data_IF_324354791187
#
_entry.id   IF_324354791187
#
_cell.length_a   1.000
_cell.length_b   1.000
_cell.length_c   1.000
_cell.angle_alpha   90.00
_cell.angle_beta   90.00
_cell.angle_gamma   90.00
#
_symmetry.space_group_name_H-M   'P 1'
#
loop_
_entity.id
_entity.type
_entity.pdbx_description
1 polymer ?
#
# COMPACT_ATOMS: atom_id res chain seq x y z
N UNK A 1 4.64 7.55 -4.12
CA UNK A 1 4.32 8.18 -2.94
C UNK A 1 4.17 9.75 -3.38
N UNK A 2 2.77 10.57 -2.97
CA UNK A 2 3.26 12.33 -2.67
C UNK A 2 4.16 12.69 -2.18
N UNK A 3 4.15 13.83 -2.24
CA UNK A 3 5.44 14.67 -1.38
C UNK A 3 4.57 15.28 -0.33
N UNK A 4 5.00 15.63 0.56
CA UNK A 4 4.10 16.59 2.00
C UNK A 4 3.68 17.70 1.13
N UNK A 5 3.59 18.06 0.61
CA UNK A 5 2.80 19.50 -0.37
C UNK A 5 2.12 19.32 -1.02
N UNK A 6 2.05 18.00 -1.68
CA UNK A 6 1.19 17.29 -2.75
C UNK A 6 0.07 16.89 -1.45
N UNK A 7 0.23 16.21 -0.60
CA UNK A 7 -0.52 16.12 0.26
C UNK A 7 -1.54 16.12 1.00
N UNK A 8 -0.64 17.82 1.58
CA UNK A 8 -1.06 18.92 2.33
C UNK A 8 -2.23 19.53 1.82
N UNK A 9 -1.61 19.99 0.06
CA UNK A 9 -2.71 20.53 -0.40
C UNK A 9 -4.00 19.64 -1.03
N UNK A 10 -4.02 18.69 -1.07
CA UNK A 10 -5.16 17.44 -1.20
C UNK A 10 -5.94 17.86 -0.08
N UNK A 11 -5.55 17.57 1.09
CA UNK A 11 -5.91 17.47 2.26
C UNK A 11 -7.66 18.61 2.64
N UNK A 12 -6.02 19.83 1.85
CA UNK A 12 -6.58 21.39 2.29
C UNK A 12 -7.83 21.73 1.37
N UNK A 13 -7.44 21.37 0.06
CA UNK A 13 -8.88 21.08 -0.86
C UNK A 13 -10.11 20.58 -0.80
N UNK A 14 -9.52 19.43 0.37
CA UNK A 14 -11.03 18.87 0.43
C UNK A 14 -11.30 18.73 1.89
N UNK A 15 -11.14 19.69 2.72
CA UNK A 15 -11.09 19.68 3.93
C UNK A 15 -11.17 18.84 4.93
N UNK A 16 -10.14 17.42 4.67
CA UNK A 16 -10.13 16.81 5.04
C UNK A 16 -8.67 16.68 6.31
N UNK A 17 -9.29 16.97 7.84
CA UNK A 17 -8.47 17.13 8.77
C UNK A 17 -7.84 16.34 9.45
N UNK A 18 -7.05 16.23 10.01
CA UNK A 18 -6.10 15.05 11.06
C UNK A 18 -7.12 14.38 12.38
N UNK A 19 -8.26 15.66 12.63
CA UNK A 19 -9.20 15.05 13.65
C UNK A 19 -10.38 13.55 12.92
N UNK A 20 -10.36 14.13 11.70
CA UNK A 20 -11.97 12.82 10.95
C UNK A 20 -11.39 11.62 11.29
N UNK A 21 -12.75 11.28 11.22
CA UNK A 21 -12.80 9.63 10.49
C UNK A 21 -12.82 9.31 8.85
N UNK A 22 -11.71 8.87 8.47
CA UNK A 22 -11.88 8.77 6.61
C UNK A 22 -12.07 7.22 7.09
N UNK A 23 -13.11 6.73 6.34
CA UNK A 23 -13.54 5.32 5.55
C UNK A 23 -13.34 5.49 3.92
N UNK A 24 -12.12 4.67 3.60
CA UNK A 24 -11.78 4.49 2.43
C UNK A 24 -12.44 3.24 2.00
N UNK A 25 -13.01 2.88 0.13
CA UNK A 25 -13.76 2.10 -0.31
C UNK A 25 -13.14 1.85 -1.81
N UNK A 26 -13.20 1.32 -2.59
CA UNK A 26 -12.72 1.33 -4.03
C UNK A 26 -14.10 0.11 -4.64
N UNK A 27 -14.15 0.42 -5.91
CA UNK A 27 -15.15 -0.59 -6.67
C UNK A 27 -14.62 -2.02 -7.11
N UNK A 28 -13.48 -2.18 -6.80
CA UNK A 28 -12.43 -3.55 -7.10
C UNK A 28 -12.08 -4.54 -6.09
N UNK A 29 -13.39 -4.91 -5.28
CA UNK A 29 -13.21 -5.52 -3.62
C UNK A 29 -11.23 -4.79 -3.12
N UNK A 30 -11.53 -4.18 -2.66
CA UNK A 30 -10.28 -3.89 -2.24
C UNK A 30 -9.04 -3.59 -2.65
N UNK A 31 -8.71 -3.41 -3.74
CA UNK A 31 -7.70 -3.41 -4.25
C UNK A 31 -6.90 -2.00 -4.47
N UNK A 32 -7.32 -1.43 -4.33
CA UNK A 32 -6.87 0.20 -4.08
C UNK A 32 -6.76 0.80 -3.05
N UNK A 33 -8.30 0.49 -2.30
CA UNK A 33 -7.98 1.44 -0.08
C UNK A 33 -6.83 0.88 0.13
N UNK A 34 -6.36 -0.36 0.31
CA UNK A 34 -4.79 -0.37 1.12
C UNK A 34 -3.87 0.53 0.69
N UNK A 35 -3.77 1.18 -0.61
CA UNK A 35 -2.59 2.29 -0.92
C UNK A 35 -3.10 3.07 -0.29
N UNK A 36 -4.32 3.78 -0.37
CA UNK A 36 -4.83 4.73 0.23
C UNK A 36 -4.54 4.99 1.62
N UNK A 37 -4.89 4.26 2.74
CA UNK A 37 -5.23 3.35 3.73
C UNK A 37 -3.38 4.06 4.68
N UNK A 38 -2.86 3.00 3.83
CA UNK A 38 -1.19 3.55 3.83
C UNK A 38 -0.61 4.56 3.78
N UNK A 39 -1.29 5.02 2.74
CA UNK A 39 -0.88 6.56 2.51
C UNK A 39 -0.75 7.86 3.68
N UNK A 40 -2.28 7.28 3.87
CA UNK A 40 -2.75 8.17 5.46
C UNK A 40 -2.00 8.11 6.62
N UNK A 41 -1.70 6.71 6.54
CA UNK A 41 -1.13 6.38 7.99
C UNK A 41 -0.10 6.90 7.95
N UNK A 42 1.17 6.73 7.17
CA UNK A 42 2.14 7.23 6.98
C UNK A 42 2.25 8.72 6.67
N UNK A 43 1.28 9.62 6.37
CA UNK A 43 1.51 10.92 6.74
C UNK A 43 0.84 11.34 7.98
N UNK A 44 0.44 10.40 8.49
CA UNK A 44 0.53 10.52 10.21
C UNK A 44 -1.32 10.91 10.70
N UNK A 45 -2.04 10.50 9.54
CA UNK A 45 -3.25 10.22 9.62
C UNK A 45 -3.88 8.58 10.45
N UNK A 46 -3.96 9.19 11.51
CA UNK A 46 -4.12 7.56 12.60
C UNK A 46 -5.43 6.85 12.72
N UNK A 47 -6.59 7.96 12.03
CA UNK A 47 -8.24 7.81 12.24
C UNK A 47 -8.81 7.42 10.73
N UNK A 48 -8.36 6.29 10.37
CA UNK A 48 -7.97 5.87 8.97
C UNK A 48 -8.61 4.12 8.83
N UNK A 49 -9.81 4.06 8.00
CA UNK A 49 -10.40 2.17 7.34
C UNK A 49 -10.48 1.64 6.36
N UNK A 50 -10.69 1.16 6.07
CA UNK A 50 -10.80 0.43 5.05
C UNK A 50 -12.41 -0.38 5.16
N UNK A 51 -12.79 -0.31 4.15
CA UNK A 51 -14.02 -0.82 4.55
C UNK A 51 -14.21 -2.04 3.25
N UNK A 52 -14.00 -3.37 3.98
CA UNK A 52 -13.94 -4.81 3.77
C UNK A 52 -14.97 -5.57 2.43
N UNK A 53 -14.11 -5.76 1.48
CA UNK A 53 -14.78 -6.07 0.18
C UNK A 53 -15.50 -5.00 -0.38
N UNK A 54 -15.34 -3.46 0.05
CA UNK A 54 -15.36 -2.07 -0.61
C UNK A 54 -16.74 -2.29 -1.41
N UNK A 55 -17.20 -1.50 -2.48
CA UNK A 55 -18.18 -1.00 -2.77
C UNK A 55 -19.34 -1.82 -3.11
N UNK A 56 -18.58 -3.02 -4.19
CA UNK A 56 -19.37 -4.71 -4.57
C UNK A 56 -19.88 -5.01 -3.44
N UNK A 57 -19.04 -5.16 -2.17
CA UNK A 57 -19.93 -5.70 -0.93
C UNK A 57 -20.68 -5.20 -0.23
N UNK A 58 -20.61 -3.93 -0.31
CA UNK A 58 -21.74 -3.05 0.43
C UNK A 58 -22.99 -2.99 -0.32
N UNK A 59 -23.08 -3.26 -1.92
CA UNK A 59 -23.92 -3.25 -2.84
C UNK A 59 -24.73 -4.73 -2.24
N UNK A 60 -23.81 -5.76 -2.09
CA UNK A 60 -24.53 -7.44 -1.75
C UNK A 60 -25.12 -6.99 -0.81
N UNK A 61 -24.85 -5.85 0.55
CA UNK A 61 -25.65 -5.75 1.53
C UNK A 61 -26.72 -5.03 1.86
N UNK A 62 -27.48 -4.84 0.42
CA UNK A 62 -28.04 -3.76 0.35
C UNK A 62 -27.95 -1.74 0.65
N UNK A 63 -26.87 -2.20 0.63
CA UNK A 63 -26.42 -0.42 0.96
C UNK A 63 -26.83 0.74 0.16
N UNK A 64 -27.70 1.53 1.16
CA UNK A 64 -28.03 2.82 0.49
C UNK A 64 -27.57 3.33 -0.50
N UNK A 65 -27.58 3.85 -2.08
CA UNK A 65 -26.94 4.73 -2.59
C UNK A 65 -27.44 5.75 -2.92
N UNK A 66 -26.81 6.65 -2.63
CA UNK A 66 -27.23 8.22 -3.20
C UNK A 66 -26.78 7.86 -4.62
N UNK A 67 -27.36 8.34 -5.64
CA UNK A 67 -27.70 8.52 -7.21
C UNK A 67 -27.51 9.78 -7.56
N UNK A 68 -27.97 11.16 -6.64
CA UNK A 68 -28.08 12.51 -7.35
C UNK A 68 -26.79 13.10 -6.49
N UNK A 69 -25.84 14.03 -7.46
CA UNK A 69 -24.94 14.69 -7.01
C UNK A 69 -25.43 15.38 -5.76
N UNK A 70 -25.72 14.95 -4.81
CA UNK A 70 -25.77 15.56 -3.30
C UNK A 70 -24.55 16.10 -2.50
N UNK A 71 -23.32 15.61 -2.75
CA UNK A 71 -22.14 15.67 -2.44
C UNK A 71 -21.58 16.75 -3.02
N UNK A 72 -22.46 17.80 -2.16
CA UNK A 72 -21.32 18.99 -2.81
C UNK A 72 -20.32 19.32 -2.25
N UNK A 73 -18.70 19.13 -2.21
CA UNK A 73 -17.71 19.53 -0.94
C UNK A 73 -18.00 20.78 -1.09
N UNK A 74 -18.39 21.98 -2.05
CA UNK A 74 -18.13 23.35 -1.68
C UNK A 74 -19.05 23.65 -0.85
N UNK A 75 -19.99 23.00 -0.40
CA UNK A 75 -21.27 23.64 0.74
C UNK A 75 -20.58 22.74 1.84
N UNK A 76 -19.70 21.02 1.59
CA UNK A 76 -19.43 21.05 2.91
C UNK A 76 -18.29 21.57 3.68
N UNK A 77 -17.59 22.34 2.75
CA UNK A 77 -16.76 23.52 2.82
C UNK A 77 -16.84 24.80 3.71
N UNK A 78 -18.32 25.21 2.97
CA UNK A 78 -18.77 26.37 3.30
C UNK A 78 -19.05 25.98 5.08
N UNK A 79 -19.95 24.63 5.01
CA UNK A 79 -20.55 24.35 6.35
C UNK A 79 -19.63 24.51 7.56
N UNK A 80 -18.19 23.67 7.27
CA UNK A 80 -17.44 23.85 8.22
C UNK A 80 -16.67 24.87 8.02
N UNK A 81 -16.34 25.99 7.00
CA UNK A 81 -15.82 27.60 7.20
C UNK A 81 -16.31 28.15 8.49
N UNK A 82 -17.69 28.30 8.37
CA UNK A 82 -19.28 28.95 9.12
C UNK A 82 -19.06 28.14 10.76
N UNK A 83 -18.94 27.13 10.73
CA UNK A 83 -19.42 26.19 12.05
C UNK A 83 -18.16 25.32 13.07
N UNK A 84 -17.22 25.52 11.91
CA UNK A 84 -16.25 24.61 11.90
C UNK A 84 -14.83 24.96 11.89
N UNK A 85 -14.45 26.17 12.22
CA UNK A 85 -12.96 27.22 11.76
C UNK A 85 -11.98 25.88 11.39
N UNK A 86 -11.05 25.59 10.50
CA UNK A 86 -9.85 24.83 10.94
C UNK A 86 -9.11 25.91 11.57
N UNK A 87 -8.45 24.93 12.04
CA UNK A 87 -7.02 25.07 12.81
C UNK A 87 -5.56 25.14 12.11
N UNK A 88 -4.59 25.94 12.39
CA UNK A 88 -3.73 25.32 11.76
C UNK A 88 -2.74 23.80 11.60
N UNK A 89 -3.05 23.60 12.82
CA UNK A 89 -2.68 22.10 13.20
C UNK A 89 -3.65 20.86 12.52
N UNK A 90 -4.61 21.54 11.82
CA UNK A 90 -6.00 20.63 11.26
C UNK A 90 -4.64 20.26 10.15
N UNK A 91 -3.87 20.47 9.33
CA UNK A 91 -3.25 19.82 8.10
C UNK A 91 -1.84 19.89 7.93
N UNK A 92 -1.66 19.53 9.68
CA UNK A 92 -0.33 19.45 9.99
C UNK A 92 0.29 17.62 9.78
N UNK A 93 0.60 17.05 8.57
CA UNK A 93 1.24 16.00 8.24
C UNK A 93 1.96 15.82 7.79
N UNK A 94 3.23 14.85 7.92
CA UNK A 94 4.51 14.52 7.37
C UNK A 94 4.90 13.53 7.15
N UNK A 95 5.49 12.93 5.88
CA UNK A 95 5.63 11.42 5.57
C UNK A 95 6.58 10.72 6.18
N UNK A 96 6.44 9.54 6.90
CA UNK A 96 7.26 8.74 7.53
C UNK A 96 8.57 7.85 5.94
N UNK A 97 9.33 9.23 5.82
CA UNK A 97 10.38 8.62 5.05
C UNK A 97 10.91 7.34 5.15
N UNK A 98 10.91 7.05 6.19
CA UNK A 98 11.41 5.24 6.05
C UNK A 98 10.67 4.11 6.27
N UNK A 99 9.23 4.54 5.64
CA UNK A 99 8.24 3.41 5.13
C UNK A 99 8.65 2.99 3.41
N UNK A 100 9.27 4.06 2.80
CA UNK A 100 9.07 4.22 1.29
C UNK A 100 10.83 4.06 0.99
N UNK A 101 10.79 2.41 0.62
CA UNK A 101 12.18 2.23 0.06
C UNK A 101 12.08 1.92 -1.52
N UNK A 102 13.26 2.86 -1.69
CA UNK A 102 14.03 2.32 -3.03
C UNK A 102 14.91 1.54 -3.45
N UNK A 103 15.70 0.86 -4.63
CA UNK A 103 16.56 -0.32 -4.89
C UNK A 103 17.81 -0.40 -3.93
N UNK A 104 17.78 0.80 -3.68
CA UNK A 104 19.56 1.36 -2.68
C UNK A 104 19.51 0.92 -1.00
N UNK A 105 18.26 1.23 -0.85
CA UNK A 105 17.20 1.01 0.60
C UNK A 105 17.26 -0.34 0.78
N UNK A 106 16.96 -0.99 -0.36
CA UNK A 106 16.69 -2.77 -0.27
C UNK A 106 17.87 -3.08 -0.08
N UNK A 107 18.87 -3.02 -0.76
CA UNK A 107 20.28 -3.97 -1.05
C UNK A 107 20.89 -3.33 0.37
N UNK A 108 20.78 -2.36 1.09
CA UNK A 108 21.36 -1.85 2.17
C UNK A 108 20.98 -2.85 3.73
N UNK A 109 19.54 -2.81 3.07
CA UNK A 109 18.73 -3.72 4.62
C UNK A 109 18.63 -5.24 4.47
N UNK A 110 19.09 -5.92 3.40
CA UNK A 110 18.71 -7.20 2.61
C UNK A 110 18.92 -8.59 3.77
N UNK A 111 19.72 -7.85 4.62
CA UNK A 111 20.17 -9.01 5.47
C UNK A 111 19.03 -9.32 6.76
N UNK A 112 18.77 -7.82 7.36
CA UNK A 112 18.20 -7.59 8.17
C UNK A 112 16.69 -7.51 8.07
N UNK A 113 16.02 -7.43 6.87
CA UNK A 113 14.89 -7.51 6.47
C UNK A 113 14.34 -8.63 5.71
N UNK A 114 12.59 -8.62 5.27
CA UNK A 114 12.68 -9.52 4.80
C UNK A 114 12.01 -9.00 3.50
N UNK A 115 12.01 -9.41 2.18
CA UNK A 115 11.47 -9.14 0.99
C UNK A 115 10.49 -10.12 0.20
N UNK A 116 8.96 -9.10 -0.05
CA UNK A 116 8.46 -9.98 -0.89
C UNK A 116 7.75 -9.77 -1.59
N UNK A 117 7.57 -10.18 -2.89
CA UNK A 117 7.11 -9.69 -3.87
C UNK A 117 5.41 -10.56 -3.78
N UNK A 118 4.28 -9.28 -4.57
CA UNK A 118 3.06 -9.72 -4.45
C UNK A 118 2.81 -9.69 -5.60
N UNK A 119 3.57 -10.39 -6.78
CA UNK A 119 2.95 -10.61 -7.99
C UNK A 119 2.63 -11.88 -7.61
N UNK A 120 1.97 -12.43 -8.88
CA UNK A 120 1.48 -13.89 -9.35
C UNK A 120 3.05 -14.70 -9.17
N UNK A 121 2.96 -15.62 -8.98
CA UNK A 121 3.84 -17.35 -9.22
C UNK A 121 4.59 -17.30 -10.29
N UNK A 122 3.80 -17.71 -11.02
CA UNK A 122 4.80 -17.39 -12.86
C UNK A 122 5.13 -16.03 -12.95
N UNK A 123 4.63 -14.59 -12.64
CA UNK A 123 5.54 -13.91 -13.15
C UNK A 123 6.64 -13.97 -11.89
N UNK A 124 6.73 -14.05 -11.11
CA UNK A 124 7.86 -14.14 -10.02
C UNK A 124 9.10 -15.46 -10.09
N UNK A 125 8.97 -16.04 -11.00
CA UNK A 125 9.53 -17.37 -11.24
C UNK A 125 10.20 -17.14 -12.46
N UNK A 126 9.55 -16.03 -13.36
CA UNK A 126 9.60 -15.38 -14.46
C UNK A 126 9.03 -16.24 -15.79
N UNK A 127 8.72 -17.00 -15.61
CA UNK A 127 7.12 -18.36 -16.29
C UNK A 127 6.71 -17.40 -17.55
N UNK A 128 6.07 -16.06 -17.00
CA UNK A 128 5.19 -15.43 -17.92
C UNK A 128 5.86 -14.08 -18.59
N UNK A 129 5.38 -13.54 -19.26
CA UNK A 129 6.08 -11.92 -19.84
C UNK A 129 5.15 -11.06 -18.68
N UNK A 130 6.11 -9.74 -18.35
CA UNK A 130 5.36 -8.94 -17.96
C UNK A 130 4.66 -8.08 -18.82
N UNK A 131 3.46 -7.58 -17.78
CA UNK A 131 2.17 -6.64 -18.85
C UNK A 131 2.99 -5.74 -19.86
N UNK A 132 4.08 -5.16 -18.79
CA UNK A 132 5.17 -3.92 -19.73
C UNK A 132 5.87 -4.41 -20.27
N UNK A 133 6.15 -4.30 -21.57
CA UNK A 133 6.76 -5.60 -22.62
C UNK A 133 8.67 -5.07 -22.96
N UNK A 134 8.83 -3.95 -22.24
CA UNK A 134 10.28 -3.86 -21.66
C UNK A 134 10.92 -3.95 -20.28
N UNK A 135 10.20 -4.78 -19.62
CA UNK A 135 11.16 -5.13 -18.06
C UNK A 135 11.54 -6.43 -18.41
N UNK A 136 12.32 -6.87 -17.69
CA UNK A 136 12.56 -7.87 -17.34
C UNK A 136 11.79 -8.89 -16.72
N UNK A 137 12.04 -10.25 -16.69
CA UNK A 137 11.40 -10.91 -16.44
C UNK A 137 12.52 -11.56 -15.03
N UNK A 138 11.60 -12.75 -13.87
CA UNK A 138 12.18 -12.92 -12.55
C UNK A 138 11.52 -12.23 -11.67
N UNK A 139 12.75 -11.92 -10.53
CA UNK A 139 12.07 -11.89 -9.35
C UNK A 139 13.63 -10.67 -8.22
N UNK A 140 13.39 -9.96 -7.81
CA UNK A 140 14.34 -9.15 -6.70
C UNK A 140 15.26 -10.60 -6.08
N UNK A 141 16.53 -10.83 -6.26
CA UNK A 141 17.28 -12.02 -5.95
C UNK A 141 16.62 -11.52 -4.11
N UNK A 142 16.37 -13.22 -3.89
CA UNK A 142 16.26 -13.38 -2.64
C UNK A 142 15.38 -12.43 -2.01
N UNK A 143 14.34 -12.26 -2.77
CA UNK A 143 12.64 -12.18 -2.54
C UNK A 143 11.64 -13.15 -2.22
N UNK A 144 10.81 -13.57 -1.43
CA UNK A 144 9.93 -14.39 -0.88
C UNK A 144 8.87 -14.19 -2.24
N UNK A 145 7.83 -14.92 -2.48
CA UNK A 145 6.63 -14.56 -2.62
C UNK A 145 5.38 -14.56 -2.08
N UNK A 146 4.54 -14.08 -2.18
CA UNK A 146 3.24 -14.29 -1.49
C UNK A 146 2.19 -13.38 -2.62
N UNK A 147 1.77 -14.04 -3.74
CA UNK A 147 1.19 -13.02 -4.04
C UNK A 147 -0.39 -13.13 -3.63
N UNK A 148 -0.98 -11.25 -3.82
CA UNK A 148 -1.89 -10.63 -3.14
C UNK A 148 -3.42 -11.24 -2.72
N UNK A 149 -3.48 -11.95 -3.81
CA UNK A 149 -4.70 -12.47 -4.16
C UNK A 149 -4.94 -13.66 -3.27
N UNK A 150 -4.12 -14.18 -2.62
CA UNK A 150 -4.35 -15.32 -1.64
C UNK A 150 -4.70 -14.81 -0.04
N UNK A 151 -4.34 -13.51 -0.15
CA UNK A 151 -5.06 -12.88 1.13
C UNK A 151 -6.41 -12.22 1.28
N UNK A 152 -7.28 -12.41 -0.03
CA UNK A 152 -8.55 -11.84 -0.42
C UNK A 152 -9.33 -13.44 -0.73
N UNK A 153 -10.73 -13.53 -0.08
CA UNK A 153 -11.58 -14.77 -0.50
C UNK A 153 -12.36 -14.16 -2.27
N UNK A 154 -13.17 -15.05 -2.75
CA UNK A 154 -13.77 -15.05 -3.71
C UNK A 154 -14.97 -13.71 -3.72
N UNK A 155 -15.09 -13.20 -2.56
CA UNK A 155 -16.25 -11.93 -1.87
C UNK A 155 -15.42 -10.93 -2.22
N UNK A 156 -14.09 -10.99 -2.65
CA UNK A 156 -12.94 -9.84 -2.30
C UNK A 156 -13.33 -9.36 -0.98
N UNK A 157 -13.24 -9.63 0.32
CA UNK A 157 -13.13 -9.31 1.72
C UNK A 157 -11.44 -10.14 1.81
N UNK A 158 -11.05 -9.66 3.13
CA UNK A 158 -9.65 -10.15 3.65
C UNK A 158 -10.41 -11.28 4.19
N UNK A 159 -9.42 -12.11 4.26
CA UNK A 159 -9.25 -13.99 5.01
C UNK A 159 -8.62 -13.26 6.39
N UNK A 160 -9.58 -14.48 7.59
CA UNK A 160 -9.17 -14.17 8.56
C UNK A 160 -8.12 -13.95 9.05
N UNK A 161 -7.83 -13.04 10.53
CA UNK A 161 -6.44 -13.08 10.48
C UNK A 161 -5.42 -14.11 10.95
N UNK A 162 -5.86 -15.57 11.29
CA UNK A 162 -5.37 -16.84 11.43
C UNK A 162 -5.14 -17.07 10.04
N UNK A 163 -6.08 -16.96 9.10
CA UNK A 163 -5.41 -17.59 7.60
C UNK A 163 -4.41 -16.46 7.06
N UNK A 164 -4.20 -15.43 7.24
CA UNK A 164 -3.36 -14.23 7.22
C UNK A 164 -1.70 -14.82 7.34
N UNK A 165 -2.00 -15.09 9.03
CA UNK A 165 -0.75 -15.34 9.57
C UNK A 165 -0.32 -16.33 9.22
N UNK A 166 -1.13 -17.29 9.22
CA UNK A 166 -0.63 -19.26 8.29
C UNK A 166 -0.09 -18.72 6.83
N UNK A 167 -0.24 -17.75 5.99
CA UNK A 167 0.12 -17.53 4.62
C UNK A 167 1.51 -16.78 5.05
N UNK A 168 1.70 -15.66 5.88
CA UNK A 168 2.99 -15.24 6.13
C UNK A 168 4.19 -16.29 6.38
N UNK A 169 3.64 -16.74 7.78
CA UNK A 169 3.93 -17.79 8.79
C UNK A 169 4.84 -18.95 7.64
N UNK A 170 3.95 -19.51 6.44
CA UNK A 170 4.12 -20.57 5.83
C UNK A 170 5.83 -20.28 4.19
N UNK A 171 6.10 -18.77 4.52
CA UNK A 171 6.70 -18.64 3.72
C UNK A 171 7.98 -17.75 5.01
N UNK A 172 7.43 -17.83 5.91
CA UNK A 172 8.47 -17.78 6.86
C UNK A 172 8.84 -16.46 7.16
N UNK A 173 7.83 -15.44 7.09
CA UNK A 173 7.36 -14.21 7.74
C UNK A 173 6.61 -14.07 9.36
N UNK A 174 6.90 -13.47 10.31
CA UNK A 174 6.70 -13.08 11.40
C UNK A 174 6.55 -11.68 11.90
N UNK A 175 6.66 -10.94 10.72
CA UNK A 175 6.62 -10.07 11.13
C UNK A 175 7.33 -8.80 11.91
N UNK A 176 8.24 -9.98 12.69
CA UNK A 176 8.93 -9.17 13.77
C UNK A 176 10.24 -8.32 12.79
N UNK A 177 10.62 -8.98 11.92
CA UNK A 177 11.92 -7.89 11.22
C UNK A 177 11.02 -6.80 10.47
N UNK A 178 12.11 -5.89 9.85
CA UNK A 178 11.30 -4.87 8.75
C UNK A 178 11.09 -5.96 7.37
N UNK A 179 9.58 -5.78 7.34
CA UNK A 179 9.09 -6.06 5.78
C UNK A 179 8.90 -5.41 4.67
N UNK A 180 9.76 -5.30 3.66
CA UNK A 180 9.46 -4.31 2.11
C UNK A 180 8.81 -5.72 1.37
N UNK A 181 7.53 -4.82 0.67
CA UNK A 181 6.91 -5.82 0.01
C UNK A 181 6.93 -5.09 -1.28
N UNK A 182 6.87 -5.55 -2.62
CA UNK A 182 6.85 -5.07 -3.96
C UNK A 182 5.99 -5.34 -4.89
N UNK A 183 5.64 -5.19 -5.80
CA UNK A 183 4.76 -5.79 -6.98
C UNK A 183 4.97 -5.67 -8.19
N UNK A 184 3.94 -4.95 -9.30
CA UNK A 184 4.31 -4.49 -10.51
C UNK A 184 4.67 -3.03 -10.41
N UNK A 185 3.86 -2.13 -9.59
CA UNK A 185 3.90 -1.12 -9.95
C UNK A 185 3.53 -0.48 -8.20
N UNK A 186 3.80 -1.01 -7.07
CA UNK A 186 3.73 0.04 -5.61
C UNK A 186 1.95 -0.40 -5.08
N UNK A 187 1.31 -0.60 -6.38
CA UNK A 187 -0.25 -0.36 -5.92
C UNK A 187 -0.59 -2.18 -5.24
N UNK A 188 -0.33 -3.38 -5.26
CA UNK A 188 -1.16 -4.39 -4.95
C UNK A 188 -0.31 -4.90 -3.58
N UNK A 189 1.02 -4.57 -3.76
CA UNK A 189 1.51 -4.69 -2.48
C UNK A 189 1.27 -4.01 -1.47
N UNK A 190 0.32 -3.16 -1.79
CA UNK A 190 -0.54 -2.45 -0.67
C UNK A 190 -1.16 -3.48 0.20
N UNK A 191 -1.48 -3.90 -0.60
CA UNK A 191 -2.37 -5.47 0.03
C UNK A 191 -1.94 -6.49 0.66
N UNK A 192 -0.74 -6.88 1.08
CA UNK A 192 0.12 -7.72 1.65
C UNK A 192 0.42 -6.40 2.83
N UNK A 193 0.88 -5.50 2.78
CA UNK A 193 1.09 -4.74 3.86
C UNK A 193 -0.72 -4.20 4.68
N UNK A 194 -1.45 -3.96 4.02
CA UNK A 194 -2.27 -4.11 4.83
C UNK A 194 -2.75 -5.02 5.52
N UNK A 195 -2.72 -6.67 5.43
CA UNK A 195 -2.76 -7.60 6.09
C UNK A 195 -2.12 -7.87 6.82
N UNK A 196 -0.39 -7.25 6.67
CA UNK A 196 0.31 -7.45 7.77
C UNK A 196 -0.25 -6.44 9.10
N UNK A 197 -0.95 -5.47 8.81
CA UNK A 197 -1.33 -4.30 9.39
C UNK A 197 -2.53 -4.66 10.24
N UNK A 198 -3.39 -5.48 9.47
CA UNK A 198 -4.32 -6.19 10.42
C UNK A 198 -3.90 -7.12 11.70
N UNK A 199 -2.39 -7.86 11.50
CA UNK A 199 -2.30 -8.42 12.71
C UNK A 199 -1.45 -7.21 13.70
N UNK A 200 -1.69 -6.30 13.65
CA UNK A 200 -0.72 -5.74 14.13
C UNK A 200 0.58 -5.42 13.72
N UNK A 201 1.11 -5.66 12.88
CA UNK A 201 2.42 -5.54 12.59
C UNK A 201 2.75 -4.23 11.88
N UNK A 202 2.23 -2.72 11.95
CA UNK A 202 3.01 -1.97 11.23
C UNK A 202 4.11 -0.89 11.46
N UNK A 203 4.58 -1.36 12.29
CA UNK A 203 5.70 -1.40 12.81
C UNK A 203 7.16 -1.43 11.64
N UNK A 204 6.93 -2.92 11.12
CA UNK A 204 8.24 -3.25 10.33
C UNK A 204 7.74 -3.10 9.05
N UNK A 205 5.91 -2.05 8.65
CA UNK A 205 6.15 -2.54 7.41
C UNK A 205 7.02 -1.07 6.38
N UNK A 206 7.23 -2.12 5.09
CA UNK A 206 8.16 -0.94 3.88
C UNK A 206 7.70 -1.21 3.08
N UNK A 207 7.06 -0.45 2.05
CA UNK A 207 7.28 -0.25 0.44
C UNK A 207 8.07 0.14 0.03
N UNK A 208 8.83 -0.84 -1.32
CA UNK A 208 9.39 -0.91 -2.21
C UNK A 208 8.43 0.05 -3.44
N UNK A 209 8.24 1.41 -3.60
CA UNK A 209 7.25 1.78 -4.19
C UNK A 209 7.38 1.86 -6.01
N UNK A 210 8.42 2.01 -6.03
CA UNK A 210 8.91 1.76 -7.60
C UNK A 210 8.59 0.67 -7.94
N UNK A 211 8.97 -0.29 -7.30
CA UNK A 211 8.45 -1.84 -7.42
C UNK A 211 8.92 -2.76 -8.91
N UNK A 212 8.81 -3.61 -9.08
CA UNK A 212 9.29 -4.17 -10.55
C UNK A 212 8.99 -3.13 -11.78
N UNK A 213 8.68 -2.14 -11.91
CA UNK A 213 8.46 -1.40 -12.73
C UNK A 213 9.79 -0.75 -12.93
N UNK A 214 10.40 -0.25 -11.47
CA UNK A 214 11.83 0.12 -11.25
C UNK A 214 12.59 -0.79 -11.71
N UNK A 215 12.64 -1.65 -10.82
CA UNK A 215 13.40 -2.78 -10.89
C UNK A 215 13.91 -3.19 -12.20
N UNK A 216 13.02 -4.19 -12.30
CA UNK A 216 12.66 -4.37 -14.04
C UNK A 216 13.90 -3.50 -15.42
N UNK A 217 13.58 -2.11 -15.22
CA UNK A 217 14.06 -1.53 -16.01
C UNK A 217 15.88 -1.17 -15.70
N UNK A 218 16.14 -1.76 -14.19
CA UNK A 218 17.52 -1.58 -14.11
C UNK A 218 18.90 -2.29 -15.33
N UNK A 219 19.80 -1.88 -15.85
CA UNK A 219 20.46 -2.52 -16.35
C UNK A 219 21.31 -3.55 -15.71
N UNK A 220 21.44 -4.68 -16.55
CA UNK A 220 21.88 -6.03 -15.14
C UNK A 220 23.19 -5.36 -14.68
N UNK A 221 24.09 -4.70 -15.98
CA UNK A 221 25.36 -3.83 -14.99
C UNK A 221 25.54 -3.24 -14.04
N UNK A 222 24.26 -2.49 -13.69
CA UNK A 222 23.89 -1.41 -12.77
C UNK A 222 23.72 -2.59 -11.36
N UNK A 223 22.95 -3.37 -11.57
CA UNK A 223 22.23 -4.41 -10.80
C UNK A 223 23.73 -5.20 -9.64
N UNK A 224 24.69 -5.58 -10.86
CA UNK A 224 25.72 -6.01 -10.51
C UNK A 224 26.89 -5.10 -9.30
N UNK A 225 26.49 -3.70 -10.30
CA UNK A 225 27.43 -2.79 -9.30
C UNK A 225 26.64 -2.66 -7.62
N UNK A 226 25.55 -2.52 -7.57
CA UNK A 226 24.60 -2.39 -6.80
C UNK A 226 25.38 -3.79 -5.58
N UNK A 227 25.11 -4.96 -5.98
CA UNK A 227 24.96 -6.00 -5.58
C UNK A 227 27.01 -6.01 -4.59
N UNK A 228 27.65 -5.51 -5.75
CA UNK A 228 29.18 -5.38 -5.11
C UNK A 228 29.22 -4.54 -4.33
N UNK A 229 28.32 -3.32 -4.39
CA UNK A 229 28.40 -2.37 -3.66
C UNK A 229 27.96 -2.97 -1.89
N UNK A 230 27.31 -3.32 -1.85
CA UNK A 230 26.08 -3.87 -0.27
C UNK A 230 26.78 -5.33 -0.28
N UNK A 231 27.19 -6.24 -0.89
CA UNK A 231 27.56 -7.58 -0.55
C UNK A 231 28.90 -7.82 -0.50
N UNK A 232 29.58 -6.40 0.73
CA UNK A 232 31.52 -6.88 0.55
C UNK A 232 31.27 -7.85 2.32
#
# INVERSE_FOLDING_TARGET
MPTNEIFINHMKKMDVRKSDTIILYDRVNTFSSPRAFLTFKWFGHNNVRVLNGGFPRYLKLEGEIEKDDVFNVEKLNEYRKNNLPAKEDDFNYDLETDRIYDIHKIYENKEDAVVIDARSEERYEGKVPEPRKSLRIGHVKGALNLFFKHLIDENGLYKSNDEIEKLFNNIGVTGDKPTIVYCGSGLTACIDLFALALLGKEKNLRLYDGSWFDYGNIPEEDLKKLEEKYHK
#
